data_IF_388537373489
#
_entry.id   IF_388537373489
#
_cell.length_a   1.000
_cell.length_b   1.000
_cell.length_c   1.000
_cell.angle_alpha   90.00
_cell.angle_beta   90.00
_cell.angle_gamma   90.00
#
_symmetry.space_group_name_H-M   'P 1'
#
loop_
_entity.id
_entity.type
_entity.pdbx_description
1 polymer ?
#
# COMPACT_ATOMS: atom_id res chain seq x y z
N UNK A 1 -1.65 -1.54 20.38
CA UNK A 1 -0.76 -1.23 20.96
C UNK A 1 0.54 -0.82 20.58
N UNK A 2 1.24 -1.80 19.35
CA UNK A 2 2.28 -1.31 19.35
C UNK A 2 2.85 -0.13 18.40
N UNK A 3 2.09 -0.28 17.83
CA UNK A 3 1.76 0.91 16.80
C UNK A 3 1.84 2.47 16.92
N UNK A 4 0.67 2.65 18.37
CA UNK A 4 1.16 3.87 19.02
C UNK A 4 1.99 4.26 20.01
N UNK A 5 3.09 3.16 20.76
CA UNK A 5 4.05 3.21 21.78
C UNK A 5 5.10 3.81 20.80
N UNK A 6 5.18 3.12 19.29
CA UNK A 6 5.84 3.38 18.36
C UNK A 6 6.02 5.06 17.75
N UNK A 7 5.07 5.09 17.41
CA UNK A 7 4.62 7.12 17.70
C UNK A 7 4.72 7.65 18.57
N UNK A 8 4.37 7.40 19.40
CA UNK A 8 4.90 8.48 20.59
C UNK A 8 5.95 8.14 21.23
N UNK A 9 6.80 7.02 20.72
CA UNK A 9 8.38 6.89 20.71
C UNK A 9 9.35 7.73 19.42
N UNK A 10 8.43 7.85 18.33
CA UNK A 10 8.82 8.74 17.43
C UNK A 10 8.62 10.03 17.99
N UNK A 11 7.51 10.33 18.03
CA UNK A 11 7.43 11.74 18.44
C UNK A 11 8.47 12.71 19.86
N UNK A 12 8.25 11.76 21.18
CA UNK A 12 9.31 12.05 22.16
C UNK A 12 10.35 12.17 21.75
N UNK A 13 11.06 11.12 20.60
CA UNK A 13 12.48 11.43 20.49
C UNK A 13 12.62 12.43 19.38
N UNK A 14 11.90 12.78 18.12
CA UNK A 14 12.02 13.48 17.39
C UNK A 14 12.22 14.75 16.79
N UNK A 15 10.87 15.13 17.73
CA UNK A 15 9.97 16.26 18.00
C UNK A 15 11.04 17.48 17.89
N UNK A 16 12.08 17.72 18.69
CA UNK A 16 13.25 18.62 18.73
C UNK A 16 14.03 18.36 17.88
N UNK A 17 14.36 17.29 17.27
CA UNK A 17 15.75 16.88 16.74
C UNK A 17 15.60 17.33 15.26
N UNK A 18 16.76 17.60 14.46
CA UNK A 18 16.98 17.73 13.14
C UNK A 18 16.37 16.56 12.10
N UNK A 19 16.37 17.03 10.96
CA UNK A 19 15.46 16.15 10.15
C UNK A 19 16.16 15.11 9.14
N UNK A 20 18.02 15.17 9.70
CA UNK A 20 18.66 14.07 9.39
C UNK A 20 18.55 12.88 10.20
N UNK A 21 18.31 13.48 11.58
CA UNK A 21 18.41 12.06 13.12
C UNK A 21 16.75 11.72 12.35
N UNK A 22 16.05 11.97 12.12
CA UNK A 22 14.57 10.97 12.22
C UNK A 22 15.18 10.04 10.48
N UNK A 23 15.75 11.00 9.42
CA UNK A 23 15.63 10.01 8.07
C UNK A 23 16.50 9.09 8.66
N UNK A 24 18.03 9.27 9.21
CA UNK A 24 18.61 8.32 9.53
C UNK A 24 18.35 7.07 10.32
N UNK A 25 17.88 7.47 11.48
CA UNK A 25 17.40 6.20 12.86
C UNK A 25 16.14 5.35 12.26
N UNK A 26 15.09 6.32 11.10
CA UNK A 26 14.04 5.72 10.72
C UNK A 26 13.61 4.87 9.81
N UNK A 27 13.86 6.69 8.49
CA UNK A 27 13.05 6.21 7.16
C UNK A 27 14.53 5.39 6.81
N UNK A 28 15.90 5.75 6.47
CA UNK A 28 16.42 4.34 5.82
C UNK A 28 16.74 3.01 6.30
N UNK A 29 16.51 2.87 7.63
CA UNK A 29 16.40 1.27 8.13
C UNK A 29 14.90 0.50 7.19
N UNK A 30 14.08 1.16 7.23
CA UNK A 30 12.86 1.18 6.78
C UNK A 30 12.94 0.86 5.31
N UNK A 31 13.41 2.06 4.65
CA UNK A 31 13.69 1.80 3.54
C UNK A 31 14.73 0.75 2.77
N UNK A 32 15.66 0.24 3.68
CA UNK A 32 16.45 -1.01 3.49
C UNK A 32 15.51 -2.48 3.72
N UNK A 33 14.62 -2.17 4.57
CA UNK A 33 13.40 -3.60 4.63
C UNK A 33 12.96 -3.81 3.95
N UNK A 34 12.01 -2.40 2.97
CA UNK A 34 11.29 -2.34 1.56
C UNK A 34 12.52 -2.88 0.85
N UNK A 35 13.69 -2.45 0.74
CA UNK A 35 14.40 -2.73 -0.29
C UNK A 35 14.68 -4.32 -0.73
N UNK A 36 14.91 -5.54 0.95
CA UNK A 36 14.80 -6.67 1.09
C UNK A 36 13.39 -7.01 0.77
N UNK A 37 12.37 -6.99 1.03
CA UNK A 37 11.35 -7.37 0.72
C UNK A 37 10.91 -7.34 -0.76
N UNK A 38 11.37 -6.02 -1.14
CA UNK A 38 11.25 -6.15 -3.28
C UNK A 38 12.42 -6.74 -4.01
N UNK A 39 13.51 -7.20 -3.30
CA UNK A 39 14.41 -8.21 -3.92
C UNK A 39 13.97 -9.71 -3.46
N UNK A 40 13.16 -9.90 -2.38
CA UNK A 40 12.85 -11.39 -2.24
C UNK A 40 11.08 -10.96 -3.46
N UNK A 41 10.79 -10.23 -3.50
CA UNK A 41 9.68 -10.24 -4.36
C UNK A 41 10.07 -10.53 -6.34
N UNK A 42 11.40 -10.19 -5.92
CA UNK A 42 11.93 -10.57 -7.36
C UNK A 42 12.21 -11.37 -7.39
N UNK A 43 12.43 -12.09 -6.51
CA UNK A 43 12.95 -13.64 -6.35
C UNK A 43 11.83 -14.95 -6.49
N UNK A 44 10.98 -14.13 -5.63
CA UNK A 44 9.21 -15.03 -6.10
C UNK A 44 9.16 -15.01 -7.49
N UNK A 45 8.87 -13.90 -7.98
CA UNK A 45 8.28 -13.67 -9.28
C UNK A 45 9.44 -13.98 -10.47
N UNK A 46 10.41 -14.65 -10.19
CA UNK A 46 11.03 -14.52 -11.29
C UNK A 46 12.22 -16.27 -11.76
N UNK A 47 12.33 -16.79 -10.25
CA UNK A 47 12.98 -17.64 -9.82
C UNK A 47 11.74 -18.86 -9.03
N UNK A 48 11.12 -18.09 -7.65
CA UNK A 48 10.02 -19.60 -7.33
C UNK A 48 9.48 -18.51 -6.84
N UNK A 49 8.35 -18.70 -6.98
CA UNK A 49 7.28 -18.42 -5.74
C UNK A 49 6.69 -18.56 -4.63
N UNK A 50 7.37 -19.95 -4.22
CA UNK A 50 6.96 -20.46 -2.97
C UNK A 50 8.01 -19.64 -2.14
N UNK A 51 9.30 -19.06 -2.40
CA UNK A 51 10.10 -19.24 -1.72
C UNK A 51 10.10 -18.05 -0.65
N UNK A 52 10.27 -18.46 0.69
CA UNK A 52 9.57 -17.61 1.45
C UNK A 52 7.91 -17.02 1.39
N UNK A 53 7.42 -17.41 0.87
CA UNK A 53 5.97 -17.08 0.38
C UNK A 53 4.72 -18.39 0.37
N UNK A 54 4.79 -19.26 2.14
CA UNK A 54 4.67 -20.45 2.29
C UNK A 54 2.57 -20.28 1.52
N UNK A 55 2.19 -21.38 1.23
CA UNK A 55 0.68 -21.44 0.94
C UNK A 55 -0.40 -20.76 -0.26
N UNK A 56 -1.16 -20.37 0.77
CA UNK A 56 -2.14 -19.75 -0.24
C UNK A 56 -1.81 -18.51 -1.35
N UNK A 57 -0.76 -17.86 -1.19
CA UNK A 57 0.17 -16.69 -2.25
C UNK A 57 0.20 -17.45 -3.33
N UNK A 58 1.25 -18.35 -3.05
CA UNK A 58 2.31 -18.94 -4.03
C UNK A 58 0.85 -19.28 -4.87
N UNK A 59 0.17 -20.24 -4.42
CA UNK A 59 -1.07 -20.93 -5.32
C UNK A 59 -1.51 -19.82 -6.41
N UNK A 60 -1.97 -18.78 -5.78
CA UNK A 60 -2.46 -18.19 -6.29
C UNK A 60 -1.16 -17.00 -7.12
N UNK A 61 0.06 -17.17 -7.41
CA UNK A 61 1.28 -16.54 -8.29
C UNK A 61 1.07 -15.56 -7.56
N UNK A 62 0.89 -15.06 -5.94
CA UNK A 62 1.39 -13.52 -6.03
C UNK A 62 2.53 -13.64 -4.84
N UNK A 63 3.55 -12.60 -5.31
CA UNK A 63 4.64 -12.32 -4.42
C UNK A 63 4.34 -11.45 -3.15
N UNK A 64 4.51 -12.18 -1.84
CA UNK A 64 4.38 -11.53 -0.31
C UNK A 64 5.99 -10.72 -0.13
N UNK A 65 6.83 -10.87 -0.76
CA UNK A 65 8.07 -10.61 -0.68
C UNK A 65 8.69 -11.16 0.62
N UNK A 66 8.69 -10.37 2.19
CA UNK A 66 9.22 -10.56 2.92
C UNK A 66 7.91 -10.49 4.34
N UNK A 67 6.97 -10.01 3.82
CA UNK A 67 5.96 -9.63 4.80
C UNK A 67 4.88 -10.89 5.01
N UNK A 68 5.09 -12.00 4.14
CA UNK A 68 4.12 -13.24 3.58
C UNK A 68 2.49 -12.92 3.54
N UNK A 69 2.13 -12.05 3.22
CA UNK A 69 1.00 -11.33 2.91
C UNK A 69 1.50 -10.75 1.71
N UNK A 70 0.59 -11.01 0.30
CA UNK A 70 0.74 -10.18 -1.02
C UNK A 70 0.19 -8.62 -0.71
N UNK A 71 -0.98 -8.52 -0.13
CA UNK A 71 -1.71 -7.01 -0.49
C UNK A 71 -0.90 -5.91 0.95
N UNK A 72 -0.40 -6.83 1.86
CA UNK A 72 0.35 -5.57 2.79
C UNK A 72 2.13 -5.46 1.93
N UNK A 73 2.39 -6.25 1.21
CA UNK A 73 3.28 -5.84 0.32
C UNK A 73 3.45 -4.82 -0.48
N UNK A 74 2.37 -5.39 -1.34
CA UNK A 74 1.56 -4.47 -2.61
C UNK A 74 1.64 -2.85 -1.82
N UNK A 75 0.53 -2.49 -1.03
CA UNK A 75 0.50 -1.35 -0.31
C UNK A 75 1.51 -1.11 0.20
N UNK A 76 2.42 -1.81 1.14
CA UNK A 76 4.05 -0.95 0.93
C UNK A 76 5.15 -0.56 0.17
N UNK A 77 5.25 -1.40 -0.90
CA UNK A 77 5.19 -1.04 -2.50
C UNK A 77 5.02 0.27 -3.12
N UNK A 78 3.86 0.40 -2.84
CA UNK A 78 3.40 1.35 -3.55
C UNK A 78 3.28 2.70 -2.90
N UNK A 79 2.96 2.78 -1.58
CA UNK A 79 3.68 4.14 -0.70
C UNK A 79 5.31 4.34 -0.41
N UNK A 80 6.08 3.35 -0.88
CA UNK A 80 7.85 3.56 -0.87
C UNK A 80 8.11 4.32 -1.81
N UNK A 81 6.94 4.30 -2.77
CA UNK A 81 7.53 5.42 -4.13
C UNK A 81 7.40 6.50 -3.67
N UNK A 82 6.23 6.98 -2.92
CA UNK A 82 6.32 7.99 -2.62
C UNK A 82 7.51 9.04 -1.72
N UNK A 83 7.71 7.99 -0.46
CA UNK A 83 8.42 8.17 0.69
C UNK A 83 9.61 8.32 0.32
N UNK A 84 10.48 7.27 -0.62
CA UNK A 84 11.40 7.22 -1.44
C UNK A 84 11.61 8.69 -2.16
N UNK A 85 10.82 9.31 -2.92
CA UNK A 85 10.93 10.28 -4.31
C UNK A 85 10.88 11.44 -2.77
N UNK A 86 10.06 11.31 -1.86
CA UNK A 86 9.85 12.64 -0.86
C UNK A 86 11.48 12.93 0.22
N UNK A 87 12.11 11.59 0.58
CA UNK A 87 13.43 11.49 1.12
C UNK A 87 14.68 11.46 0.15
N UNK A 88 14.45 11.65 -1.05
CA UNK A 88 15.47 11.70 -2.10
C UNK A 88 15.57 13.78 -2.24
N UNK A 89 14.56 13.87 -2.49
CA UNK A 89 13.56 16.13 -2.68
C UNK A 89 14.14 16.25 -1.18
N UNK A 90 14.14 15.51 0.10
CA UNK A 90 14.61 16.25 1.15
C UNK A 90 15.98 16.37 1.34
N UNK A 91 16.82 15.07 0.99
CA UNK A 91 18.01 15.56 0.66
C UNK A 91 18.88 16.54 -0.16
N UNK A 92 18.01 16.74 -1.01
CA UNK A 92 18.48 18.18 -2.44
C UNK A 92 18.65 19.49 -1.97
N UNK A 93 17.60 19.89 -0.87
CA UNK A 93 17.31 21.33 -0.14
C UNK A 93 19.38 21.62 0.42
N UNK A 94 19.76 19.95 0.70
CA UNK A 94 21.48 20.46 1.11
C UNK A 94 22.57 20.12 0.03
N UNK A 95 21.92 20.02 -1.01
CA UNK A 95 22.89 19.52 -1.91
C UNK A 95 22.61 20.07 -3.00
N UNK A 96 23.89 20.62 -3.96
CA UNK A 96 24.10 20.78 -5.26
C UNK A 96 23.73 19.56 -6.15
N UNK A 97 22.76 18.57 -6.16
CA UNK A 97 23.18 17.64 -7.20
C UNK A 97 22.00 17.98 -8.35
N UNK A 98 23.04 17.70 -9.52
CA UNK A 98 21.89 17.95 -10.85
C UNK A 98 20.47 17.23 -10.98
N UNK A 99 19.76 18.42 -11.40
CA UNK A 99 18.60 18.05 -12.08
C UNK A 99 18.91 16.16 -12.35
N UNK A 100 19.61 16.13 -13.60
CA UNK A 100 19.03 14.55 -14.01
C UNK A 100 18.88 13.46 -13.45
N UNK A 101 19.88 13.72 -12.42
CA UNK A 101 20.01 12.33 -11.42
C UNK A 101 18.92 12.37 -10.14
N UNK A 102 18.46 13.74 -10.37
CA UNK A 102 17.20 13.64 -9.40
C UNK A 102 16.04 12.55 -9.95
N UNK A 103 16.18 12.96 -11.48
CA UNK A 103 14.70 12.21 -12.43
C UNK A 103 15.02 10.59 -12.26
N UNK A 104 16.68 10.60 -12.66
CA UNK A 104 17.17 9.20 -12.79
C UNK A 104 16.67 8.73 -11.41
N UNK A 105 17.20 8.73 -10.10
CA UNK A 105 16.82 8.31 -9.29
C UNK A 105 15.44 8.07 -8.65
N UNK A 106 14.85 9.14 -9.49
CA UNK A 106 13.20 8.79 -8.99
C UNK A 106 12.38 7.75 -9.88
N UNK A 107 12.91 8.23 -11.06
CA UNK A 107 12.78 6.46 -11.91
C UNK A 107 12.89 5.02 -11.57
N UNK A 108 14.19 4.93 -10.93
CA UNK A 108 14.30 3.90 -10.22
C UNK A 108 13.79 3.57 -8.99
N UNK A 109 13.44 4.77 -8.29
CA UNK A 109 12.70 4.32 -7.09
C UNK A 109 10.90 4.06 -7.44
N UNK A 110 10.50 4.77 -8.50
CA UNK A 110 9.08 4.40 -9.03
C UNK A 110 9.20 2.81 -9.72
N UNK A 111 10.14 2.72 -10.13
CA UNK A 111 10.29 1.15 -10.99
C UNK A 111 10.22 0.27 -10.09
N UNK A 112 11.00 0.29 -9.19
CA UNK A 112 10.98 -0.24 -7.95
C UNK A 112 9.67 -0.37 -6.76
N UNK A 113 8.88 0.18 -6.80
CA UNK A 113 8.09 0.45 -6.31
C UNK A 113 6.71 -0.18 -7.10
N UNK A 114 6.94 -0.29 -8.45
CA UNK A 114 5.90 -0.48 -9.06
C UNK A 114 5.91 -1.53 -9.28
N UNK A 115 7.50 -2.38 -9.63
CA UNK A 115 7.25 -4.01 -9.75
C UNK A 115 6.87 -4.15 -8.27
N UNK A 116 7.48 -4.04 -7.21
CA UNK A 116 6.83 -4.66 -5.92
C UNK A 116 5.11 -4.90 -5.86
N UNK A 117 4.48 -3.36 -6.06
CA UNK A 117 3.20 -3.46 -6.57
C UNK A 117 2.58 -4.64 -7.13
N UNK A 118 2.80 -4.71 -8.65
CA UNK A 118 2.44 -5.24 -9.87
C UNK A 118 2.58 -7.10 -9.35
N UNK A 119 3.68 -7.34 -9.18
CA UNK A 119 4.53 -8.53 -8.49
C UNK A 119 3.23 -8.93 -7.04
N UNK A 120 3.00 -8.41 -5.80
CA UNK A 120 1.76 -8.59 -5.46
C UNK A 120 0.86 -8.46 -6.04
N UNK A 121 0.29 -8.44 -6.83
CA UNK A 121 -1.18 -8.58 -7.62
C UNK A 121 -2.36 -7.83 -6.70
N UNK A 122 -2.02 -6.87 -5.13
CA UNK A 122 -3.35 -6.35 -5.39
C UNK A 122 -3.87 -4.93 -5.76
N UNK A 123 -5.01 -5.06 -5.98
CA UNK A 123 -5.88 -4.42 -6.48
C UNK A 123 -5.98 -3.09 -5.76
N UNK A 124 -5.41 -2.88 -4.18
CA UNK A 124 -6.11 -1.66 -3.75
C UNK A 124 -4.57 -0.97 -3.28
N UNK A 125 -3.71 -1.95 -3.86
CA UNK A 125 -2.16 -1.49 -4.52
C UNK A 125 -2.24 -0.52 -4.99
N UNK A 126 -2.71 -1.23 -6.06
CA UNK A 126 -2.39 -0.03 -7.59
C UNK A 126 -3.26 0.83 -7.71
N UNK A 127 -4.10 1.18 -6.85
CA UNK A 127 -5.05 2.76 -6.65
C UNK A 127 -4.56 3.50 -5.87
N UNK A 128 -3.66 2.72 -5.19
CA UNK A 128 -2.76 3.65 -3.87
C UNK A 128 -1.39 3.76 -4.76
N UNK A 129 -1.13 3.06 -5.68
CA UNK A 129 -0.23 3.33 -6.12
C UNK A 129 -0.22 4.88 -7.41
N UNK A 130 -1.58 4.56 -8.07
CA UNK A 130 -1.68 5.84 -8.80
C UNK A 130 -2.02 7.02 -8.31
N UNK A 131 -2.34 6.98 -6.73
CA UNK A 131 -2.54 8.11 -5.94
C UNK A 131 -0.93 8.92 -5.58
N UNK A 132 -0.21 7.78 -5.65
CA UNK A 132 1.20 8.28 -5.21
C UNK A 132 1.86 8.88 -6.60
N UNK A 133 1.71 8.46 -7.37
CA UNK A 133 2.70 8.80 -8.91
C UNK A 133 1.88 10.06 -9.44
N UNK A 134 0.22 10.46 -9.04
CA UNK A 134 -0.25 11.27 -9.24
C UNK A 134 0.95 12.50 -8.63
N UNK A 135 0.85 12.40 -7.32
CA UNK A 135 1.44 13.33 -6.16
C UNK A 135 3.18 13.54 -6.78
N UNK A 136 3.38 12.10 -6.73
CA UNK A 136 4.74 12.12 -7.06
C UNK A 136 5.16 13.07 -8.57
N UNK A 137 4.59 13.11 -9.78
CA UNK A 137 4.17 13.90 -10.64
C UNK A 137 4.28 15.00 -10.67
N UNK A 138 3.55 15.59 -9.56
CA UNK A 138 3.15 17.04 -9.60
C UNK A 138 3.84 17.87 -8.59
N UNK A 139 5.17 16.54 -8.02
CA UNK A 139 6.13 17.46 -7.07
C UNK A 139 7.52 17.82 -8.06
N UNK A 140 7.38 16.65 -9.18
CA UNK A 140 8.73 16.56 -9.77
C UNK A 140 8.11 17.65 -10.83
N UNK A 141 7.36 17.92 -11.59
CA UNK A 141 6.76 18.81 -12.70
C UNK A 141 7.90 19.92 -12.73
N UNK A 142 7.93 20.31 -11.77
CA UNK A 142 8.83 21.99 -11.84
C UNK A 142 10.42 21.71 -12.41
N UNK A 143 11.02 20.22 -11.85
CA UNK A 143 12.06 19.60 -11.80
C UNK A 143 12.26 19.54 -13.90
N UNK A 144 10.89 18.97 -14.06
CA UNK A 144 11.24 18.14 -15.32
C UNK A 144 10.65 19.36 -16.91
N UNK A 145 10.37 20.55 -16.48
CA UNK A 145 10.52 21.82 -17.14
C UNK A 145 11.67 22.32 -17.26
N UNK A 146 12.27 22.38 -16.16
CA UNK A 146 13.95 23.08 -16.00
C UNK A 146 15.04 22.33 -16.57
N UNK A 147 15.03 20.71 -16.86
CA UNK A 147 15.79 20.43 -17.59
C UNK A 147 15.52 19.94 -19.24
N UNK A 148 14.00 20.38 -20.07
CA UNK A 148 13.56 20.23 -20.84
C UNK A 148 13.26 18.90 -21.45
N UNK A 149 11.97 18.78 -22.08
CA UNK A 149 11.41 17.29 -22.53
C UNK A 149 12.62 16.73 -23.45
N UNK A 150 13.26 17.59 -24.07
CA UNK A 150 14.31 16.89 -25.25
C UNK A 150 15.66 15.78 -24.80
N UNK A 151 15.80 16.74 -23.66
CA UNK A 151 16.86 15.97 -22.73
C UNK A 151 16.71 14.55 -21.49
N UNK A 152 15.55 14.97 -21.11
CA UNK A 152 14.25 13.72 -20.46
C UNK A 152 13.60 12.61 -21.03
N UNK A 153 13.78 12.86 -22.36
CA UNK A 153 12.71 11.94 -23.07
C UNK A 153 13.52 10.44 -23.56
N UNK A 154 14.93 9.96 -23.33
CA UNK A 154 15.58 8.81 -23.53
C UNK A 154 15.64 8.04 -22.41
N UNK A 155 15.72 8.82 -21.01
CA UNK A 155 16.14 7.99 -19.86
C UNK A 155 15.00 8.16 -19.15
N UNK A 156 14.19 8.93 -18.95
CA UNK A 156 12.64 8.65 -18.33
C UNK A 156 11.81 7.35 -19.15
N UNK A 157 11.84 7.68 -20.32
CA UNK A 157 11.25 6.54 -21.28
C UNK A 157 11.94 5.26 -20.69
N UNK A 158 13.23 5.11 -21.16
CA UNK A 158 14.08 3.91 -20.87
C UNK A 158 14.18 2.95 -20.01
N UNK A 159 13.79 4.30 -18.51
CA UNK A 159 13.83 3.99 -17.31
C UNK A 159 11.86 3.55 -16.78
N UNK A 160 10.85 4.19 -17.64
CA UNK A 160 9.78 4.18 -17.64
C UNK A 160 9.49 2.25 -18.04
N UNK A 161 10.17 1.95 -19.69
CA UNK A 161 10.26 0.65 -20.40
C UNK A 161 10.90 -0.26 -19.82
N UNK A 162 11.84 0.42 -19.40
CA UNK A 162 12.50 -1.01 -18.29
C UNK A 162 11.42 -1.43 -17.25
N UNK A 163 10.97 -0.10 -16.44
CA UNK A 163 9.95 -0.40 -15.49
C UNK A 163 8.83 -1.72 -16.13
N UNK A 164 8.27 -1.32 -16.66
CA UNK A 164 7.23 -1.56 -17.95
C UNK A 164 7.50 -2.84 -18.40
N UNK A 165 8.72 -3.60 -19.25
CA UNK A 165 8.72 -4.46 -19.58
C UNK A 165 9.72 -5.63 -18.34
N UNK A 166 10.05 -4.98 -17.46
CA UNK A 166 9.92 -5.92 -16.23
C UNK A 166 8.77 -6.60 -15.67
N UNK A 167 7.75 -5.49 -15.75
CA UNK A 167 6.31 -5.62 -15.12
C UNK A 167 5.62 -6.95 -15.89
N UNK A 168 6.10 -6.84 -17.27
CA UNK A 168 5.46 -7.92 -18.48
C UNK A 168 5.78 -9.14 -18.81
N UNK A 169 7.93 -9.24 -18.95
CA UNK A 169 8.59 -10.19 -19.30
C UNK A 169 9.30 -10.91 -18.28
N UNK A 170 8.82 -10.77 -16.75
CA UNK A 170 10.04 -11.51 -16.04
C UNK A 170 8.37 -12.56 -14.74
N UNK A 171 7.75 -12.12 -14.90
CA UNK A 171 7.21 -12.85 -13.83
C UNK A 171 5.78 -14.16 -13.88
N UNK A 172 6.11 -15.73 -13.35
CA UNK A 172 5.14 -16.38 -12.77
C UNK A 172 3.56 -15.55 -11.98
N UNK A 173 4.09 -14.22 -11.61
CA UNK A 173 3.23 -13.54 -10.60
C UNK A 173 1.77 -13.39 -11.59
N UNK A 174 0.68 -13.60 -11.10
CA UNK A 174 -0.51 -12.65 -11.47
C UNK A 174 -0.78 -11.30 -10.97
N UNK A 175 -0.68 -10.33 -11.89
CA UNK A 175 -0.79 -9.03 -11.75
C UNK A 175 -1.92 -8.41 -11.45
N UNK A 176 -2.14 -7.21 -11.22
CA UNK A 176 -3.32 -6.63 -10.91
C UNK A 176 -4.32 -6.57 -11.33
N UNK A 177 -3.75 -5.94 -12.67
CA UNK A 177 -4.72 -5.80 -13.57
C UNK A 177 -5.58 -6.94 -14.19
N UNK A 178 -4.89 -7.85 -14.00
CA UNK A 178 -5.14 -9.60 -14.17
C UNK A 178 -6.65 -9.92 -13.66
N UNK A 179 -6.49 -9.50 -12.21
CA UNK A 179 -7.58 -9.57 -10.97
C UNK A 179 -8.30 -8.72 -11.22
N UNK A 180 -8.13 -7.54 -11.86
CA UNK A 180 -9.18 -6.48 -12.30
C UNK A 180 -10.01 -6.07 -13.37
N UNK A 181 -9.69 -6.68 -14.28
CA UNK A 181 -10.47 -6.64 -15.87
C UNK A 181 -11.88 -7.48 -15.09
N UNK A 182 -11.43 -9.12 -15.41
CA UNK A 182 -12.44 -9.72 -15.00
C UNK A 182 -13.82 -8.94 -14.10
N UNK A 183 -13.66 -8.61 -13.19
CA UNK A 183 -14.54 -7.41 -12.11
C UNK A 183 -15.06 -6.36 -12.68
N UNK A 184 -14.54 -6.11 -14.10
CA UNK A 184 -15.07 -4.91 -14.41
C UNK A 184 -16.75 -5.03 -14.97
N UNK A 185 -17.64 -3.91 -14.78
CA UNK A 185 -18.91 -3.94 -15.22
C UNK A 185 -18.89 -3.59 -16.44
N UNK A 186 -19.39 -4.25 -17.19
CA UNK A 186 -20.09 -4.20 -18.59
C UNK A 186 -20.73 -2.45 -18.87
N UNK A 187 -20.84 -2.25 -20.26
CA UNK A 187 -21.94 -0.36 -20.01
C UNK A 187 -23.22 -0.83 -20.15
N UNK A 188 -23.67 -1.64 -18.85
CA UNK A 188 -25.16 -1.21 -18.43
C UNK A 188 -24.98 -1.01 -17.31
N UNK A 189 -27.00 0.06 -17.06
CA UNK A 189 -27.23 0.08 -15.81
C UNK A 189 -27.12 -0.99 -14.55
N UNK A 190 -27.77 -1.88 -14.92
CA UNK A 190 -27.68 -3.64 -14.70
C UNK A 190 -26.48 -4.18 -13.95
N UNK A 191 -25.44 -3.87 -15.10
CA UNK A 191 -24.15 -4.39 -14.68
C UNK A 191 -23.04 -4.00 -13.71
N UNK A 192 -23.57 -2.36 -13.20
CA UNK A 192 -22.99 -1.12 -12.58
C UNK A 192 -23.41 -1.62 -11.49
N UNK A 193 -24.48 -1.94 -11.52
CA UNK A 193 -25.96 -1.76 -9.96
C UNK A 193 -25.17 -3.22 -9.20
N UNK A 194 -25.28 -4.20 -10.43
CA UNK A 194 -23.78 -5.82 -9.88
C UNK A 194 -23.24 -5.39 -8.95
N UNK A 195 -22.33 -4.85 -9.97
CA UNK A 195 -21.05 -4.17 -9.43
C UNK A 195 -20.47 -3.40 -8.54
N UNK A 196 -21.44 -2.60 -8.28
CA UNK A 196 -21.65 -1.82 -6.79
C UNK A 196 -22.35 -2.71 -5.69
N UNK A 197 -23.28 -3.26 -5.52
CA UNK A 197 -23.43 -4.53 -4.93
C UNK A 197 -22.35 -5.36 -4.99
N UNK A 198 -21.63 -6.07 -5.55
CA UNK A 198 -20.58 -6.59 -5.02
C UNK A 198 -19.34 -5.90 -4.99
N UNK A 199 -19.56 -4.66 -4.60
CA UNK A 199 -18.44 -3.97 -3.95
C UNK A 199 -18.69 -3.76 -2.66
N UNK A 200 -19.87 -4.36 -2.37
CA UNK A 200 -20.56 -4.07 -1.24
C UNK A 200 -20.65 -5.03 -0.46
N UNK A 201 -20.70 -6.16 -0.83
CA UNK A 201 -20.91 -7.61 -0.50
C UNK A 201 -19.64 -8.59 -1.21
N UNK A 202 -18.35 -8.33 -1.12
CA UNK A 202 -17.49 -9.21 -2.39
C UNK A 202 -18.14 -10.78 -1.82
N UNK A 203 -18.50 -11.81 -2.49
CA UNK A 203 -18.52 -12.60 -2.57
C UNK A 203 -18.96 -13.37 -1.19
N UNK A 204 -20.08 -12.17 -0.25
CA UNK A 204 -20.57 -12.88 1.04
C UNK A 204 -19.91 -12.44 2.30
N UNK A 205 -18.52 -12.28 1.62
CA UNK A 205 -17.64 -11.99 3.00
C UNK A 205 -17.63 -11.26 3.83
N UNK A 206 -18.60 -9.74 3.24
CA UNK A 206 -19.06 -8.59 4.23
C UNK A 206 -20.09 -8.89 4.55
N UNK A 207 -21.24 -9.66 4.33
CA UNK A 207 -22.36 -10.27 5.27
C UNK A 207 -21.54 -11.52 6.42
N UNK A 208 -20.70 -12.20 5.72
CA UNK A 208 -20.09 -13.59 6.66
C UNK A 208 -19.46 -12.49 8.06
N UNK A 209 -19.04 -11.35 7.59
CA UNK A 209 -18.29 -10.55 8.47
C UNK A 209 -19.58 -9.99 9.69
N UNK A 210 -20.76 -9.74 9.19
CA UNK A 210 -21.45 -8.46 9.55
C UNK A 210 -22.30 -9.90 10.82
N UNK A 211 -22.69 -10.91 10.24
CA UNK A 211 -22.91 -12.21 11.02
C UNK A 211 -22.27 -12.63 12.18
N UNK A 212 -21.03 -12.52 12.08
CA UNK A 212 -19.34 -12.81 12.88
C UNK A 212 -20.09 -11.73 14.10
N UNK A 213 -19.50 -10.56 13.58
CA UNK A 213 -20.13 -9.19 14.63
C UNK A 213 -21.30 -9.53 15.39
N UNK A 214 -22.32 -9.73 14.64
CA UNK A 214 -23.59 -9.90 15.41
C UNK A 214 -23.85 -11.25 16.33
N UNK A 215 -22.82 -12.15 16.55
CA UNK A 215 -23.61 -12.78 17.05
C UNK A 215 -21.69 -12.61 18.50
N UNK A 216 -21.01 -11.81 17.95
CA UNK A 216 -19.97 -11.70 18.80
C UNK A 216 -19.58 -10.31 19.10
N UNK A 217 -20.70 -9.23 19.41
CA UNK A 217 -20.13 -7.99 19.42
C UNK A 217 -19.08 -7.13 20.24
N UNK A 218 -19.27 -8.08 21.74
CA UNK A 218 -18.13 -6.79 22.39
C UNK A 218 -16.95 -7.37 22.29
N UNK A 219 -16.27 -8.72 21.82
CA UNK A 219 -15.02 -9.40 22.29
C UNK A 219 -14.68 -10.11 20.30
N UNK A 220 -15.89 -9.99 19.36
CA UNK A 220 -15.22 -10.89 18.53
C UNK A 220 -15.21 -12.39 18.59
N UNK A 221 -14.77 -13.01 17.30
CA UNK A 221 -14.65 -14.08 17.11
C UNK A 221 -13.37 -14.96 18.21
N UNK A 222 -12.52 -13.93 17.99
CA UNK A 222 -11.18 -14.24 18.28
C UNK A 222 -10.07 -14.00 17.32
N UNK A 223 -9.06 -13.40 17.86
CA UNK A 223 -8.00 -12.85 16.99
C UNK A 223 -7.41 -13.94 15.90
N UNK A 224 -7.33 -13.74 15.18
CA UNK A 224 -6.86 -14.55 13.31
C UNK A 224 -7.89 -15.64 12.90
N UNK A 225 -9.06 -15.94 13.90
CA UNK A 225 -10.44 -16.72 14.15
C UNK A 225 -11.15 -16.40 12.97
N UNK A 226 -10.85 -15.46 12.34
CA UNK A 226 -11.99 -14.84 10.80
C UNK A 226 -11.68 -16.00 9.73
N UNK A 227 -10.37 -16.26 9.36
CA UNK A 227 -10.17 -17.18 8.60
C UNK A 227 -10.57 -18.67 8.28
N UNK A 228 -10.26 -18.97 9.87
CA UNK A 228 -10.96 -20.30 10.48
C UNK A 228 -12.80 -20.45 10.01
N UNK A 229 -13.03 -19.45 10.70
CA UNK A 229 -14.43 -19.44 10.77
C UNK A 229 -15.05 -19.51 9.49
N UNK A 230 -14.92 -18.44 8.53
CA UNK A 230 -15.48 -17.95 7.05
C UNK A 230 -15.99 -18.88 6.41
N UNK A 231 -15.24 -20.33 6.11
CA UNK A 231 -16.02 -21.41 5.28
C UNK A 231 -17.14 -21.46 5.74
N UNK A 232 -17.23 -21.78 7.27
CA UNK A 232 -18.78 -22.61 7.90
C UNK A 232 -19.82 -21.59 7.87
N UNK A 233 -19.74 -20.40 8.51
CA UNK A 233 -20.30 -19.11 8.52
C UNK A 233 -21.03 -18.83 7.18
N UNK A 234 -20.21 -18.72 6.34
CA UNK A 234 -20.33 -18.39 4.66
C UNK A 234 -21.22 -19.79 4.43
N UNK A 235 -21.16 -20.70 4.76
CA UNK A 235 -22.03 -21.82 4.48
C UNK A 235 -23.29 -22.07 4.85
N UNK A 236 -23.62 -21.73 6.43
CA UNK A 236 -24.69 -21.44 6.99
C UNK A 236 -25.63 -20.07 6.06
N UNK A 237 -25.13 -19.43 5.85
CA UNK A 237 -25.62 -18.40 5.58
C UNK A 237 -26.04 -18.85 3.64
N UNK A 238 -25.80 -19.77 3.07
CA UNK A 238 -25.90 -19.72 1.61
C UNK A 238 -25.06 -19.83 0.75
N UNK A 239 -24.20 -19.19 0.83
CA UNK A 239 -22.97 -18.84 0.04
C UNK A 239 -22.11 -19.67 -0.24
N UNK A 240 -22.27 -21.17 0.23
CA UNK A 240 -21.02 -22.34 0.12
C UNK A 240 -20.30 -21.99 0.90
N UNK A 241 -19.05 -23.33 0.58
CA UNK A 241 -17.68 -22.89 1.41
C UNK A 241 -17.19 -21.82 1.02
N UNK A 242 -16.98 -20.65 1.80
CA UNK A 242 -16.16 -19.55 1.14
C UNK A 242 -14.47 -19.82 1.81
N UNK A 243 -13.98 -19.19 0.73
CA UNK A 243 -12.08 -19.72 0.67
C UNK A 243 -11.73 -18.82 1.86
N UNK A 244 -10.81 -18.75 2.60
CA UNK A 244 -10.48 -18.24 3.72
C UNK A 244 -9.55 -16.59 2.77
N UNK A 245 -10.67 -15.83 3.10
CA UNK A 245 -9.70 -14.35 2.57
C UNK A 245 -10.20 -13.35 3.55
N UNK A 246 -9.62 -12.07 3.74
CA UNK A 246 -10.38 -10.71 4.27
C UNK A 246 -11.91 -10.42 4.43
N UNK A 247 -11.97 -9.82 5.39
CA UNK A 247 -13.78 -9.55 5.81
C UNK A 247 -14.16 -7.93 4.82
N UNK A 248 -13.26 -8.14 3.42
CA UNK A 248 -13.50 -7.09 2.28
C UNK A 248 -13.04 -6.01 2.78
N UNK A 249 -13.03 -5.40 3.94
CA UNK A 249 -12.40 -4.41 4.40
C UNK A 249 -11.82 -4.63 5.72
N UNK A 250 -10.69 -4.13 5.95
CA UNK A 250 -9.57 -4.54 6.95
C UNK A 250 -10.77 -3.93 8.23
N UNK A 251 -10.99 -2.49 8.54
CA UNK A 251 -11.74 -2.65 9.58
C UNK A 251 -12.97 -3.36 10.01
N UNK A 252 -13.63 -3.72 9.05
CA UNK A 252 -14.88 -4.71 9.36
C UNK A 252 -14.11 -6.13 9.89
N UNK A 253 -12.57 -6.64 9.36
CA UNK A 253 -12.32 -7.66 9.57
C UNK A 253 -11.66 -7.67 10.94
N UNK A 254 -10.67 -6.21 11.34
CA UNK A 254 -10.93 -6.08 12.88
C UNK A 254 -11.63 -6.25 13.83
N UNK A 255 -13.03 -5.36 13.08
CA UNK A 255 -14.51 -5.57 14.22
C UNK A 255 -15.06 -6.95 14.17
N UNK A 256 -14.93 -7.62 13.75
CA UNK A 256 -15.55 -9.01 13.38
C UNK A 256 -14.23 -10.01 15.00
N UNK A 257 -12.80 -10.21 14.31
CA UNK A 257 -12.17 -10.71 14.94
C UNK A 257 -11.78 -10.13 16.90
N UNK A 258 -12.06 -8.44 17.42
CA UNK A 258 -11.86 -8.41 18.02
C UNK A 258 -12.93 -8.03 18.80
N UNK A 259 -13.96 -7.44 17.65
CA UNK A 259 -15.12 -7.00 18.49
C UNK A 259 -14.94 -5.54 18.95
N UNK A 260 -16.00 -4.81 19.80
CA UNK A 260 -15.62 -3.44 19.84
C UNK A 260 -14.87 -3.39 21.24
N UNK A 261 -14.85 -3.93 22.07
CA UNK A 261 -13.37 -3.90 23.33
C UNK A 261 -11.93 -3.92 22.63
N UNK A 262 -11.86 -5.03 21.70
CA UNK A 262 -10.41 -5.15 21.03
C UNK A 262 -10.36 -4.00 20.18
N UNK A 263 -11.47 -3.41 19.83
CA UNK A 263 -11.17 -2.48 19.03
C UNK A 263 -11.00 -0.78 19.38
N UNK A 264 -11.42 -0.39 20.51
CA UNK A 264 -10.92 1.01 20.93
C UNK A 264 -9.98 0.97 20.42
N UNK A 265 -9.01 0.56 21.01
CA UNK A 265 -6.99 0.86 20.53
C UNK A 265 -7.15 1.37 19.47
N UNK A 266 -7.49 0.29 18.62
CA UNK A 266 -6.96 0.63 16.90
C UNK A 266 -7.76 2.08 16.70
N UNK A 267 -9.49 2.19 16.99
CA UNK A 267 -9.95 3.10 16.97
C UNK A 267 -9.59 4.74 16.97
N UNK A 268 -9.61 4.55 18.22
CA UNK A 268 -8.86 5.74 18.71
C UNK A 268 -7.71 5.90 18.04
N UNK A 269 -6.46 5.45 17.83
CA UNK A 269 -5.32 5.37 17.28
C UNK A 269 -5.55 6.22 15.36
N UNK A 270 -6.85 5.79 14.86
CA UNK A 270 -7.17 6.10 14.00
C UNK A 270 -8.10 7.62 13.56
N UNK A 271 -8.52 7.65 15.21
CA UNK A 271 -9.35 9.51 15.31
C UNK A 271 -7.82 10.04 15.45
N UNK A 272 -7.04 9.97 16.25
CA UNK A 272 -5.82 10.65 16.46
C UNK A 272 -5.08 11.05 15.54
N UNK A 273 -5.01 10.41 14.86
CA UNK A 273 -3.64 10.36 13.30
C UNK A 273 -4.51 11.24 12.29
N UNK A 274 -5.80 10.69 12.31
CA UNK A 274 -6.82 12.05 11.28
C UNK A 274 -6.28 12.87 11.43
N UNK A 275 -6.97 13.36 12.82
CA UNK A 275 -7.02 14.62 13.89
C UNK A 275 -5.37 15.27 13.57
N UNK A 276 -4.39 14.73 13.46
CA UNK A 276 -2.75 14.89 13.46
C UNK A 276 -2.52 15.29 11.56
N UNK A 277 -2.96 14.38 10.78
CA UNK A 277 -2.78 14.83 9.49
C UNK A 277 -3.76 15.61 9.03
N UNK A 278 -4.95 16.46 9.69
CA UNK A 278 -5.88 17.98 9.75
C UNK A 278 -5.69 18.87 10.34
N UNK A 279 -4.66 18.76 11.30
CA UNK A 279 -4.13 19.61 12.39
C UNK A 279 -3.12 20.71 11.82
N UNK A 280 -3.66 21.90 11.34
CA UNK A 280 -2.74 23.21 10.76
C UNK A 280 -1.17 22.55 11.95
N UNK A 281 -0.28 23.11 10.84
CA UNK A 281 0.92 22.95 11.52
C UNK A 281 1.29 24.69 11.71
N UNK A 282 1.19 25.03 13.30
CA UNK A 282 1.73 26.38 13.91
C UNK A 282 3.19 26.47 13.08
N UNK A 283 2.88 27.39 12.17
CA UNK A 283 4.65 27.97 11.73
C UNK A 283 4.14 27.94 10.01
N UNK A 284 3.35 27.54 8.93
CA UNK A 284 2.79 28.51 7.90
C UNK A 284 2.12 29.31 7.65
N UNK A 285 1.65 30.19 8.65
CA UNK A 285 1.63 31.34 8.39
C UNK A 285 2.02 32.78 9.40
N UNK A 286 3.32 32.75 8.87
CA UNK A 286 4.05 34.18 9.28
C UNK A 286 5.00 34.48 8.01
N UNK A 287 5.02 34.94 7.12
CA UNK A 287 5.91 35.65 5.75
C UNK A 287 5.07 36.16 4.57
N UNK A 288 3.95 36.92 4.32
CA UNK A 288 3.28 37.90 3.59
C UNK A 288 2.75 38.96 4.21
N UNK A 289 3.72 40.19 5.38
CA UNK A 289 3.05 41.34 4.54
C UNK A 289 3.70 41.85 3.98
N UNK A 290 2.91 42.37 2.60
CA UNK A 290 3.38 43.43 1.84
C UNK A 290 3.07 44.50 2.20
N UNK A 291 3.56 45.60 2.01
CA UNK A 291 3.32 47.07 2.42
C UNK A 291 4.31 47.81 2.98
#
# INVERSE_FOLDING_TARGET
GLGLLWVDWLYATFRRRDNSSFLQTVLVPLAIGCGVATIVAVYQSAIDIGFLNPGHWATLRRASGTLMDANPFGMMAALWGGIGVAMLLSRQRASTTPPVFLLAATAAILSASWFGLWASGSRSALLAGAVVLFFVARAMWPLVLRVGTRRLAPTVVVAVLLGCVALVATGSSVGPWERLSPTLPGASAESLRAFATELWDRNGYGTTAARMIADSPLVGVGVGSFHALVPDVGFELGYGRLEPDNAQNWFRHQLAEFGILGSLGWMVWVILFLRLLFSDRPGSSSGVSAG
#
